data_IF_547627756553
#
_entry.id   IF_547627756553
#
_cell.length_a   1.000
_cell.length_b   1.000
_cell.length_c   1.000
_cell.angle_alpha   90.00
_cell.angle_beta   90.00
_cell.angle_gamma   90.00
#
_symmetry.space_group_name_H-M   'P 1'
#
loop_
_entity.id
_entity.type
_entity.pdbx_description
1 polymer ?
#
# COMPACT_ATOMS: atom_id res chain seq x y z
N UNK A 1 -33.09 6.53 1.59
CA UNK A 1 -32.58 5.49 2.06
C UNK A 1 -32.92 5.46 3.49
N UNK A 2 -32.82 6.07 4.75
CA UNK A 2 -33.22 6.17 6.14
C UNK A 2 -34.54 6.13 6.14
N UNK A 3 -35.09 6.68 5.50
CA UNK A 3 -36.84 7.10 5.56
C UNK A 3 -37.73 5.21 5.55
N UNK A 4 -36.81 4.57 4.40
CA UNK A 4 -37.44 3.87 3.60
C UNK A 4 -36.89 2.10 4.42
N UNK A 5 -36.13 2.66 5.24
CA UNK A 5 -35.71 1.31 6.22
C UNK A 5 -36.12 1.44 7.72
N UNK A 6 -36.95 2.46 8.00
CA UNK A 6 -36.93 2.97 9.32
C UNK A 6 -36.22 3.28 10.33
N UNK A 7 -34.84 3.74 10.09
CA UNK A 7 -33.65 4.55 10.47
C UNK A 7 -33.53 5.67 11.28
N UNK A 8 -33.47 6.01 12.13
CA UNK A 8 -33.66 6.91 13.29
C UNK A 8 -32.83 8.15 12.49
N UNK A 9 -33.23 9.78 12.59
CA UNK A 9 -32.87 10.99 12.54
C UNK A 9 -31.67 10.62 12.88
N UNK A 10 -30.99 10.31 14.26
CA UNK A 10 -30.21 10.11 15.19
C UNK A 10 -29.07 9.67 14.39
N UNK A 11 -29.48 8.44 13.62
CA UNK A 11 -28.34 7.60 13.28
C UNK A 11 -27.61 8.42 11.91
N UNK A 12 -28.83 9.02 10.76
CA UNK A 12 -28.30 9.91 9.85
C UNK A 12 -27.58 11.82 10.27
N UNK A 13 -27.82 11.68 11.13
CA UNK A 13 -26.78 12.92 11.58
C UNK A 13 -25.29 12.66 12.23
N UNK A 14 -25.83 11.00 13.06
CA UNK A 14 -24.22 10.44 13.38
C UNK A 14 -23.24 10.29 11.82
N UNK A 15 -24.01 9.75 10.78
CA UNK A 15 -23.01 9.15 10.10
C UNK A 15 -22.67 10.73 9.20
N UNK A 16 -23.63 11.30 8.73
CA UNK A 16 -23.17 12.99 7.79
C UNK A 16 -21.69 13.60 8.78
N UNK A 17 -22.21 13.57 9.87
CA UNK A 17 -21.06 13.99 10.52
C UNK A 17 -19.66 13.29 10.62
N UNK A 18 -19.60 12.21 10.68
CA UNK A 18 -18.78 10.71 10.31
C UNK A 18 -17.97 10.99 9.42
N UNK A 19 -18.89 10.80 8.21
CA UNK A 19 -18.54 11.18 6.65
C UNK A 19 -17.93 13.00 6.26
N UNK A 20 -17.99 13.30 7.64
CA UNK A 20 -16.98 14.76 7.54
C UNK A 20 -18.36 15.79 6.36
N UNK A 21 -19.47 15.58 6.21
CA UNK A 21 -20.39 15.97 4.79
C UNK A 21 -21.56 17.21 6.20
N UNK A 22 -21.15 17.82 7.09
CA UNK A 22 -21.92 18.01 7.87
C UNK A 22 -22.37 19.76 7.46
N UNK A 23 -21.68 20.47 7.15
CA UNK A 23 -21.87 21.57 6.48
C UNK A 23 -22.63 21.95 5.03
N UNK A 24 -22.54 20.99 4.48
CA UNK A 24 -23.32 20.49 3.36
C UNK A 24 -24.53 19.80 3.05
N UNK A 25 -24.80 19.04 4.47
CA UNK A 25 -25.76 18.49 4.42
C UNK A 25 -27.01 18.71 4.37
N UNK A 26 -27.19 20.30 3.33
CA UNK A 26 -28.96 20.64 3.02
C UNK A 26 -28.76 20.72 1.32
N UNK A 27 -27.51 21.31 0.99
CA UNK A 27 -26.94 20.57 -0.34
C UNK A 27 -27.50 19.72 -1.17
N UNK A 28 -27.93 20.10 -2.43
CA UNK A 28 -28.39 19.32 -3.14
C UNK A 28 -27.14 18.18 -3.60
N UNK A 29 -27.19 16.80 -3.66
CA UNK A 29 -26.18 15.90 -4.32
C UNK A 29 -25.49 16.27 -5.38
N UNK A 30 -26.69 16.87 -6.41
CA UNK A 30 -26.32 17.04 -7.66
C UNK A 30 -24.95 17.91 -7.69
N UNK A 31 -25.17 18.57 -7.04
CA UNK A 31 -23.73 20.23 -6.77
C UNK A 31 -22.89 19.84 -6.06
N UNK A 32 -22.19 18.58 -5.43
CA UNK A 32 -21.35 17.96 -5.09
C UNK A 32 -19.92 17.68 -5.58
N UNK A 33 -18.90 18.20 -5.31
CA UNK A 33 -17.80 17.58 -6.02
C UNK A 33 -17.83 16.01 -5.64
N UNK A 34 -16.65 15.57 -6.72
CA UNK A 34 -16.61 13.91 -6.44
C UNK A 34 -16.01 13.55 -5.16
N UNK A 35 -15.41 14.19 -4.40
CA UNK A 35 -15.35 13.53 -3.31
C UNK A 35 -16.46 13.93 -2.33
N UNK A 36 -17.22 14.99 -2.46
CA UNK A 36 -18.39 15.03 -1.37
C UNK A 36 -19.35 14.11 -2.02
N UNK A 37 -19.22 13.33 -3.09
CA UNK A 37 -19.96 12.10 -3.22
C UNK A 37 -19.74 10.81 -3.01
N UNK A 38 -18.18 10.92 -2.81
CA UNK A 38 -17.65 9.52 -2.52
C UNK A 38 -18.20 9.62 -0.58
N UNK A 39 -18.02 11.02 0.04
CA UNK A 39 -18.65 10.91 1.26
C UNK A 39 -19.47 10.31 1.61
N UNK A 40 -20.68 10.97 0.63
CA UNK A 40 -22.09 10.83 0.71
C UNK A 40 -22.70 8.84 0.56
N UNK A 41 -21.47 8.70 -0.42
CA UNK A 41 -21.71 6.91 -0.11
C UNK A 41 -21.22 6.02 0.63
N UNK A 42 -20.36 6.66 1.39
CA UNK A 42 -19.44 6.08 2.55
C UNK A 42 -20.63 6.28 3.53
N UNK A 43 -21.33 7.34 4.08
CA UNK A 43 -22.36 7.74 5.05
C UNK A 43 -23.90 6.88 4.60
N UNK A 44 -23.95 6.75 3.37
CA UNK A 44 -24.86 5.62 2.72
C UNK A 44 -24.74 4.36 3.36
N UNK A 45 -23.91 3.86 3.76
CA UNK A 45 -23.38 2.37 3.59
C UNK A 45 -23.06 2.33 5.13
N UNK A 46 -22.64 3.31 5.67
CA UNK A 46 -22.88 2.93 6.95
C UNK A 46 -24.62 3.54 8.24
N UNK A 47 -25.56 3.43 7.27
CA UNK A 47 -26.53 4.03 7.77
C UNK A 47 -27.34 2.81 8.80
N UNK A 48 -26.85 1.77 7.70
CA UNK A 48 -27.27 0.46 8.53
C UNK A 48 -26.62 0.00 9.64
N UNK A 49 -25.44 0.56 10.25
CA UNK A 49 -24.60 -0.02 10.87
C UNK A 49 -24.27 -1.51 10.45
N UNK A 50 -23.42 -1.62 9.53
CA UNK A 50 -22.87 -3.39 9.07
C UNK A 50 -22.20 -3.30 9.45
N UNK A 51 -21.24 -4.73 10.01
CA UNK A 51 -20.65 -5.38 10.06
C UNK A 51 -19.64 -5.21 9.10
N UNK A 52 -19.55 -5.43 7.78
CA UNK A 52 -19.29 -5.73 6.88
C UNK A 52 -19.15 -4.58 6.10
N UNK A 53 -18.24 -3.60 5.38
CA UNK A 53 -18.21 -3.16 4.65
C UNK A 53 -17.68 -3.47 3.25
N UNK A 54 -17.94 -3.25 1.69
CA UNK A 54 -17.99 -3.90 0.51
C UNK A 54 -17.68 -2.79 -0.16
N UNK A 55 -16.27 -1.71 -0.59
CA UNK A 55 -16.00 -0.96 -1.57
C UNK A 55 -15.27 -0.77 -2.48
N UNK A 56 -16.00 -0.41 -3.44
CA UNK A 56 -14.83 -0.51 -4.83
C UNK A 56 -14.65 0.95 -5.53
N UNK A 57 -13.31 0.63 -5.19
CA UNK A 57 -12.28 2.34 -5.84
C UNK A 57 -13.02 3.10 -5.30
N UNK A 58 -13.13 2.84 -3.62
CA UNK A 58 -13.09 4.26 -2.95
C UNK A 58 -12.51 5.43 -3.25
N UNK A 59 -11.30 5.24 -3.22
CA UNK A 59 -10.29 6.59 -3.30
C UNK A 59 -9.92 6.86 -5.07
N UNK A 60 -10.99 6.59 -5.85
CA UNK A 60 -10.55 6.46 -7.11
C UNK A 60 -10.79 7.86 -7.36
N UNK A 61 -9.99 9.09 -8.29
CA UNK A 61 -10.57 10.61 -8.45
C UNK A 61 -10.62 11.08 -7.44
N UNK A 62 -10.00 11.19 -6.04
CA UNK A 62 -10.35 12.25 -4.91
C UNK A 62 -8.58 12.92 -5.15
N UNK A 63 -8.66 13.83 -4.47
CA UNK A 63 -7.63 14.48 -4.51
C UNK A 63 -6.90 13.90 -3.23
N UNK A 64 -5.55 14.19 -2.96
CA UNK A 64 -4.89 13.53 -1.74
C UNK A 64 -5.33 13.45 -0.43
N UNK A 65 -6.02 15.20 0.32
CA UNK A 65 -6.88 14.66 1.21
C UNK A 65 -7.63 13.56 1.58
N UNK A 66 -9.05 13.85 0.43
CA UNK A 66 -10.19 13.00 0.04
C UNK A 66 -8.94 11.32 0.46
N UNK A 67 -8.29 11.21 -0.65
CA UNK A 67 -7.57 10.03 -0.15
C UNK A 67 -7.05 9.34 0.95
N UNK A 68 -6.77 10.34 1.68
CA UNK A 68 -6.47 9.75 2.82
C UNK A 68 -7.00 9.87 4.35
N UNK A 69 -8.26 10.61 3.55
CA UNK A 69 -9.95 10.70 4.65
C UNK A 69 -10.19 9.14 4.53
N UNK A 70 -10.22 8.78 3.39
CA UNK A 70 -11.00 7.50 3.29
C UNK A 70 -9.59 6.46 3.43
N UNK A 71 -8.92 6.46 3.74
CA UNK A 71 -8.16 5.65 4.48
C UNK A 71 -7.99 5.71 5.98
N UNK A 72 -8.17 7.03 6.38
CA UNK A 72 -8.26 7.05 8.07
C UNK A 72 -10.02 6.19 8.23
N UNK A 73 -10.85 6.69 7.29
CA UNK A 73 -11.81 6.19 7.73
C UNK A 73 -12.16 4.42 7.63
N UNK A 74 -11.55 3.71 7.00
CA UNK A 74 -11.52 2.45 6.56
C UNK A 74 -10.47 1.99 7.99
N UNK A 75 -9.34 2.39 8.35
CA UNK A 75 -8.63 1.88 9.53
C UNK A 75 -9.23 2.22 10.45
N UNK A 76 -10.10 3.28 10.63
CA UNK A 76 -10.54 3.37 12.09
C UNK A 76 -12.19 3.03 12.11
N UNK A 77 -12.95 2.05 10.48
CA UNK A 77 -14.05 0.86 10.74
C UNK A 77 -13.42 -0.49 11.18
N UNK A 78 -12.18 -0.53 10.59
CA UNK A 78 -11.80 -1.99 10.70
C UNK A 78 -11.43 -2.15 12.42
N UNK A 79 -10.74 -0.90 13.10
CA UNK A 79 -10.56 -0.80 14.38
C UNK A 79 -11.33 -0.87 15.42
N UNK A 80 -12.64 -0.27 15.00
CA UNK A 80 -14.11 -0.83 15.41
C UNK A 80 -14.99 -2.02 15.73
N UNK A 81 -13.88 -3.05 14.90
CA UNK A 81 -14.12 -4.55 14.71
C UNK A 81 -15.42 -4.94 13.64
N UNK A 82 -15.14 -3.78 12.52
CA UNK A 82 -15.68 -4.25 11.31
C UNK A 82 -14.77 -4.66 10.34
N UNK A 83 -15.67 -5.85 9.22
CA UNK A 83 -14.49 -6.51 8.22
C UNK A 83 -14.97 -5.43 7.26
N UNK A 84 -13.70 -4.79 6.46
CA UNK A 84 -13.52 -3.83 5.63
C UNK A 84 -12.94 -5.15 3.71
N UNK A 85 -13.72 -4.74 2.75
CA UNK A 85 -13.32 -5.57 1.76
C UNK A 85 -13.67 -4.35 0.96
N UNK A 86 -12.10 -3.97 0.53
CA UNK A 86 -12.16 -2.87 -0.86
C UNK A 86 -11.25 -3.68 -2.31
N UNK A 87 -12.19 -2.69 -3.09
CA UNK A 87 -10.82 -2.46 -4.31
C UNK A 87 -9.86 -1.92 -4.80
N UNK A 88 -9.35 -2.01 -5.26
CA UNK A 88 -8.18 -0.41 -5.91
C UNK A 88 -6.78 -1.07 -6.52
N UNK A 89 -6.54 -0.45 -7.40
CA UNK A 89 -5.42 -0.28 -8.27
C UNK A 89 -3.96 0.44 -8.08
N UNK A 90 -4.64 1.03 -6.89
CA UNK A 90 -3.13 1.70 -6.24
C UNK A 90 -2.52 1.35 -5.19
N UNK A 91 -1.54 0.29 -5.61
CA UNK A 91 -1.08 -0.86 -4.65
C UNK A 91 -0.13 0.36 -3.59
N UNK A 92 0.38 1.36 -3.99
CA UNK A 92 0.66 2.66 -2.73
C UNK A 92 -0.18 2.18 -1.55
N UNK A 93 -1.33 2.67 -1.78
CA UNK A 93 -2.39 3.34 -0.84
C UNK A 93 -3.02 1.61 -0.21
N UNK A 94 -2.59 0.32 -1.08
CA UNK A 94 -3.34 -0.71 -0.10
C UNK A 94 -2.24 -0.93 0.93
N UNK A 95 -0.88 -0.75 0.31
CA UNK A 95 0.37 -1.20 1.10
C UNK A 95 0.37 -0.11 2.19
N UNK A 96 -0.80 0.84 2.36
CA UNK A 96 -0.54 1.36 3.90
C UNK A 96 -1.97 1.12 4.49
N UNK A 97 -2.90 0.46 3.81
CA UNK A 97 -4.05 0.62 4.33
C UNK A 97 -4.42 -1.23 4.79
N UNK A 98 -4.20 -1.70 4.08
CA UNK A 98 -4.47 -3.31 4.24
C UNK A 98 -3.74 -4.24 5.11
N UNK A 99 -4.49 -5.11 5.69
CA UNK A 99 -3.70 -6.11 6.27
C UNK A 99 -3.64 -7.35 6.05
N UNK A 100 -4.48 -7.74 4.79
CA UNK A 100 -4.82 -8.74 3.75
C UNK A 100 -4.83 -8.08 2.52
N UNK A 101 -4.55 -9.03 1.53
CA UNK A 101 -4.42 -9.16 -0.32
C UNK A 101 -5.18 -10.10 -0.32
N UNK A 102 -6.04 -10.06 -1.45
CA UNK A 102 -6.56 -11.01 -2.21
C UNK A 102 -5.79 -10.32 -4.19
N UNK A 103 -4.90 -10.63 -4.39
CA UNK A 103 -4.89 -10.42 -6.15
C UNK A 103 -5.57 -11.53 -7.09
N UNK A 104 -5.92 -11.05 -7.93
CA UNK A 104 -6.87 -11.71 -9.36
C UNK A 104 -6.17 -11.27 -10.32
N UNK A 105 -6.28 -12.34 -11.16
CA UNK A 105 -5.72 -12.29 -12.49
C UNK A 105 -6.57 -13.38 -13.26
N UNK A 106 -7.08 -13.58 -14.32
CA UNK A 106 -8.24 -13.66 -15.46
C UNK A 106 -9.27 -14.38 -15.00
N UNK A 107 -9.56 -14.29 -13.65
CA UNK A 107 -11.10 -14.28 -13.22
C UNK A 107 -10.93 -15.39 -12.16
N UNK A 108 -9.38 -15.40 -11.59
CA UNK A 108 -8.73 -16.90 -10.50
C UNK A 108 -8.11 -15.53 -9.42
N UNK A 109 -7.98 -16.62 -8.38
CA UNK A 109 -6.96 -16.01 -7.34
C UNK A 109 -5.74 -16.22 -7.45
N UNK A 110 -4.67 -15.30 -7.74
CA UNK A 110 -3.42 -15.74 -7.75
C UNK A 110 -2.73 -15.94 -6.41
N UNK A 111 -3.39 -14.82 -5.50
CA UNK A 111 -2.79 -15.13 -3.77
C UNK A 111 -3.84 -14.29 -3.06
N UNK A 112 -3.84 -14.66 -1.84
CA UNK A 112 -4.61 -14.73 -0.74
C UNK A 112 -3.38 -14.72 0.09
N UNK A 113 -2.84 -13.64 0.95
CA UNK A 113 -2.47 -13.53 1.99
C UNK A 113 -2.24 -12.80 2.89
N UNK A 114 -1.76 -12.31 4.09
CA UNK A 114 -1.37 -11.30 4.94
C UNK A 114 -0.47 -10.67 3.86
N UNK A 115 -0.71 -9.18 4.27
CA UNK A 115 0.08 -8.35 2.89
C UNK A 115 1.62 -8.40 3.33
N UNK A 116 2.31 -8.50 4.72
CA UNK A 116 3.56 -8.72 4.98
C UNK A 116 4.30 -9.87 4.43
N UNK A 117 3.28 -10.83 3.94
CA UNK A 117 3.67 -12.46 3.88
C UNK A 117 3.67 -12.38 1.94
N UNK A 118 3.44 -11.86 1.63
CA UNK A 118 2.78 -11.35 0.26
C UNK A 118 3.85 -10.97 -0.30
N UNK A 119 4.57 -9.60 0.52
CA UNK A 119 5.91 -8.66 0.19
C UNK A 119 7.08 -9.77 0.38
N UNK A 120 7.04 -10.25 1.50
CA UNK A 120 7.87 -11.15 1.27
C UNK A 120 8.31 -12.63 0.78
N UNK A 121 7.43 -13.02 0.35
CA UNK A 121 7.12 -13.92 -0.72
C UNK A 121 7.79 -13.77 -2.28
N UNK A 122 7.45 -12.42 -2.42
CA UNK A 122 7.75 -12.08 -4.03
C UNK A 122 8.60 -11.27 -4.23
N UNK A 123 9.23 -10.79 -3.37
CA UNK A 123 10.34 -9.40 -3.57
C UNK A 123 11.43 -9.87 -2.58
N UNK A 124 12.66 -9.37 -2.87
CA UNK A 124 13.82 -9.34 -2.24
C UNK A 124 13.87 -8.60 -1.62
N UNK A 125 14.47 -8.68 -0.19
CA UNK A 125 15.09 -7.42 0.63
C UNK A 125 16.67 -7.01 0.27
N UNK A 126 17.07 -5.99 0.05
CA UNK A 126 18.19 -5.17 -0.70
C UNK A 126 18.57 -4.36 0.42
N UNK A 127 19.80 -4.44 0.61
CA UNK A 127 20.49 -3.32 1.41
C UNK A 127 21.01 -2.08 0.42
N UNK A 128 20.61 -1.02 0.47
CA UNK A 128 21.45 0.22 -0.09
C UNK A 128 22.70 0.41 0.89
N UNK A 129 23.72 0.59 0.38
CA UNK A 129 24.91 1.36 0.52
C UNK A 129 25.46 2.32 -0.17
N UNK A 130 25.69 3.24 0.72
CA UNK A 130 26.73 4.46 -0.68
C UNK A 130 28.25 4.60 0.51
N UNK A 131 29.32 4.28 -0.13
CA UNK A 131 30.71 4.86 0.17
C UNK A 131 31.68 5.11 -0.55
N UNK A 132 32.51 5.60 -0.77
CA UNK A 132 33.57 5.89 -1.48
C UNK A 132 34.44 5.03 -1.55
N UNK A 133 34.14 3.79 -0.99
CA UNK A 133 35.37 2.37 -1.12
C UNK A 133 34.44 1.78 -1.31
N UNK A 134 33.52 1.88 -2.14
CA UNK A 134 32.86 0.41 -2.36
C UNK A 134 33.21 -0.10 -2.96
N UNK A 135 34.20 -0.58 -4.21
CA UNK A 135 34.35 -1.54 -4.27
C UNK A 135 35.08 -2.82 -4.05
N UNK A 136 36.11 -1.96 -2.25
CA UNK A 136 36.32 -2.13 -1.87
C UNK A 136 35.76 -3.22 -0.64
N UNK A 137 34.46 -2.34 -0.08
CA UNK A 137 33.56 -3.16 0.84
C UNK A 137 32.33 -4.11 -0.39
N UNK A 138 32.26 -4.25 -1.55
CA UNK A 138 31.95 -4.96 -2.40
C UNK A 138 32.68 -6.60 -2.07
N UNK A 139 34.18 -6.42 -2.16
CA UNK A 139 34.96 -7.05 -1.90
C UNK A 139 34.66 -8.29 -0.77
N UNK A 140 34.49 -7.43 0.64
CA UNK A 140 34.50 -7.85 1.75
C UNK A 140 33.48 -8.53 2.14
N UNK A 141 32.30 -8.60 1.82
CA UNK A 141 31.36 -8.93 1.82
C UNK A 141 30.59 -9.53 0.55
N UNK A 142 31.36 -10.32 -0.18
CA UNK A 142 31.09 -11.18 -1.27
C UNK A 142 31.26 -12.47 -0.37
N UNK A 143 30.23 -13.38 -0.34
CA UNK A 143 30.10 -14.56 0.17
C UNK A 143 28.81 -15.22 -1.21
N UNK A 144 29.15 -17.05 -0.90
CA UNK A 144 28.32 -17.31 -2.17
C UNK A 144 27.07 -16.83 -1.92
N UNK A 145 25.72 -16.47 -0.64
CA UNK A 145 24.81 -16.28 -0.47
C UNK A 145 24.65 -14.94 -0.88
N UNK A 146 25.47 -14.51 -1.26
CA UNK A 146 25.49 -12.75 -1.05
C UNK A 146 25.78 -12.43 -2.66
N UNK A 147 24.36 -11.27 -3.42
CA UNK A 147 24.59 -10.68 -4.74
C UNK A 147 25.21 -9.46 -3.98
N UNK A 148 26.08 -8.98 -5.07
CA UNK A 148 26.13 -7.40 -4.89
C UNK A 148 26.39 -6.75 -6.39
N UNK A 149 25.16 -5.65 -6.35
CA UNK A 149 24.98 -5.03 -7.74
C UNK A 149 25.87 -3.70 -7.39
N UNK A 150 26.43 -2.76 -8.72
CA UNK A 150 26.42 -1.43 -8.38
C UNK A 150 25.73 -0.82 -9.55
N UNK A 151 25.11 -0.01 -9.57
CA UNK A 151 24.41 0.25 -10.27
C UNK A 151 24.62 1.92 -10.54
N UNK A 152 25.32 2.37 -9.69
CA UNK A 152 26.17 3.92 -10.26
C UNK A 152 27.18 3.64 -9.02
N UNK A 153 28.76 4.30 -9.29
CA UNK A 153 29.56 4.51 -8.92
C UNK A 153 29.61 4.85 -7.41
N UNK A 154 30.15 4.29 -6.34
CA UNK A 154 30.03 4.39 -5.16
C UNK A 154 28.42 4.09 -4.35
N UNK A 155 27.73 3.29 -4.81
CA UNK A 155 26.44 2.99 -4.45
C UNK A 155 26.63 1.29 -4.99
N UNK A 156 26.31 0.40 -3.81
CA UNK A 156 26.00 -1.12 -3.70
C UNK A 156 24.63 -0.98 -3.34
N UNK A 157 23.99 -1.98 -3.98
CA UNK A 157 22.93 -3.11 -3.68
C UNK A 157 23.36 -4.04 -2.99
N UNK A 158 22.94 -4.93 -1.97
CA UNK A 158 23.48 -6.44 -1.45
C UNK A 158 21.69 -6.80 -1.20
N UNK A 159 22.13 -7.59 -1.82
CA UNK A 159 21.10 -9.27 -1.49
C UNK A 159 22.06 -10.30 -0.50
N UNK A 160 20.75 -10.92 0.40
CA UNK A 160 21.92 -11.94 0.81
C UNK A 160 22.39 -11.31 2.36
N UNK A 161 22.86 -10.32 2.62
CA UNK A 161 23.54 -9.71 3.89
C UNK A 161 22.50 -8.97 4.34
N UNK A 162 22.80 -8.62 5.76
CA UNK A 162 21.72 -7.53 6.54
C UNK A 162 22.65 -6.21 7.16
N UNK A 163 22.15 -5.22 6.84
CA UNK A 163 22.60 -4.14 7.13
C UNK A 163 23.75 -4.24 8.49
N UNK A 164 23.29 -4.76 9.55
CA UNK A 164 24.22 -4.66 10.69
C UNK A 164 25.15 -5.64 10.00
N UNK A 165 25.13 -6.66 9.38
CA UNK A 165 26.77 -7.64 8.96
C UNK A 165 27.43 -7.22 8.10
N UNK A 166 26.83 -5.55 6.81
CA UNK A 166 27.62 -4.88 5.80
C UNK A 166 28.40 -3.79 7.11
N UNK A 167 27.62 -3.71 8.15
CA UNK A 167 28.13 -2.13 8.96
C UNK A 167 29.45 -2.62 9.50
N UNK A 168 29.07 -3.98 10.28
CA UNK A 168 30.28 -4.55 10.93
C UNK A 168 31.51 -5.00 10.26
N UNK A 169 31.22 -5.24 8.75
CA UNK A 169 32.19 -5.34 7.94
C UNK A 169 33.06 -4.14 7.66
N UNK A 170 32.24 -3.28 7.35
CA UNK A 170 32.55 -2.05 6.98
C UNK A 170 33.85 -1.02 8.20
N UNK A 171 33.33 -1.32 9.64
CA UNK A 171 33.82 -0.92 10.37
C UNK A 171 35.17 -1.33 10.93
N UNK A 172 35.10 -2.87 10.53
CA UNK A 172 36.22 -3.39 10.58
C UNK A 172 37.08 -3.35 9.92
N UNK A 173 37.05 -2.94 8.24
CA UNK A 173 37.96 -2.47 7.17
C UNK A 173 38.29 -1.05 7.35
N UNK A 174 37.60 -0.49 8.35
CA UNK A 174 37.62 1.25 8.40
C UNK A 174 37.21 1.93 7.32
N UNK A 175 36.04 1.17 6.56
CA UNK A 175 35.22 1.91 5.23
C UNK A 175 34.46 2.37 5.99
N UNK A 176 34.80 3.97 5.60
CA UNK A 176 33.46 5.12 5.76
C UNK A 176 32.03 4.71 5.07
N UNK A 177 30.97 4.48 6.01
CA UNK A 177 29.56 4.76 4.68
C UNK A 177 28.77 5.82 5.23
N UNK A 178 28.14 6.36 3.80
CA UNK A 178 27.67 7.43 3.86
C UNK A 178 26.09 7.39 3.56
N UNK A 179 25.56 6.30 3.55
CA UNK A 179 24.43 5.30 3.37
C UNK A 179 24.49 3.95 3.41
N UNK A 180 23.55 3.25 4.90
CA UNK A 180 23.02 1.91 4.86
C UNK A 180 22.14 1.40 5.28
N UNK A 181 21.20 1.36 3.96
CA UNK A 181 19.96 1.35 4.92
C UNK A 181 19.10 0.18 4.02
N UNK A 182 18.11 -0.49 4.69
CA UNK A 182 17.57 -1.59 4.20
C UNK A 182 16.41 -1.25 3.28
N UNK A 183 16.29 -2.18 2.24
CA UNK A 183 14.74 -1.54 1.37
C UNK A 183 14.50 -2.72 1.19
N UNK A 184 13.04 -3.14 1.71
CA UNK A 184 12.09 -4.20 1.54
C UNK A 184 11.09 -3.58 -0.02
N UNK A 185 11.31 -4.90 -0.49
CA UNK A 185 10.37 -4.77 -1.78
C UNK A 185 8.52 -3.96 -1.39
N UNK A 186 8.00 -3.52 -2.45
CA UNK A 186 6.86 -3.24 -2.63
C UNK A 186 6.15 -3.85 -2.68
N UNK A 187 4.57 -3.48 -2.50
CA UNK A 187 3.45 -4.27 -2.96
C UNK A 187 3.23 -4.51 -4.40
N UNK A 188 3.67 -3.14 -4.84
CA UNK A 188 3.64 -3.32 -6.60
C UNK A 188 5.21 -3.77 -7.19
N UNK A 189 5.66 -4.33 -6.74
CA UNK A 189 6.87 -5.35 -7.15
C UNK A 189 6.05 -6.55 -7.00
N UNK A 190 5.70 -7.11 -5.92
CA UNK A 190 5.30 -8.38 -5.63
C UNK A 190 3.73 -8.35 -6.61
N UNK A 191 2.80 -7.54 -6.89
CA UNK A 191 2.11 -7.80 -7.98
C UNK A 191 2.61 -7.91 -9.03
N UNK A 192 3.69 -7.49 -9.47
CA UNK A 192 4.16 -7.24 -10.79
C UNK A 192 4.64 -8.75 -11.22
N UNK A 193 5.38 -9.38 -10.12
CA UNK A 193 6.20 -10.31 -10.30
C UNK A 193 4.92 -11.55 -10.14
N UNK A 194 3.78 -11.64 -9.66
CA UNK A 194 2.64 -12.74 -9.18
C UNK A 194 2.11 -12.26 -10.48
N UNK A 195 1.62 -11.54 -11.13
CA UNK A 195 0.82 -11.67 -12.03
C UNK A 195 1.47 -11.32 -13.84
N UNK A 196 3.21 -11.23 -13.69
CA UNK A 196 3.70 -11.68 -14.59
C UNK A 196 3.00 -12.62 -15.76
N UNK A 197 2.61 -13.62 -15.75
CA UNK A 197 2.27 -14.83 -16.08
C UNK A 197 1.09 -14.63 -16.70
N UNK A 198 0.11 -13.47 -15.87
CA UNK A 198 -1.20 -13.64 -16.13
C UNK A 198 -1.66 -12.19 -16.61
N UNK A 199 -1.09 -11.40 -17.40
CA UNK A 199 -1.28 -10.02 -18.16
C UNK A 199 -0.68 -10.60 -19.72
N UNK A 200 -2.41 -10.33 -19.72
CA UNK A 200 -2.80 -10.73 -21.33
C UNK A 200 -2.11 -9.47 -22.48
N UNK A 201 -1.98 -8.49 -22.05
CA UNK A 201 -1.17 -7.64 -23.43
C UNK A 201 0.80 -7.27 -22.51
N UNK A 202 0.96 -8.26 -23.14
CA UNK A 202 2.57 -7.29 -23.04
C UNK A 202 2.88 -6.29 -23.52
N UNK A 203 2.77 -4.84 -23.05
CA UNK A 203 3.60 -3.87 -23.61
C UNK A 203 4.83 -3.62 -24.56
N UNK A 204 5.46 -3.75 -25.67
CA UNK A 204 7.05 -3.90 -25.83
C UNK A 204 7.35 -2.75 -25.23
N UNK A 205 8.62 -3.38 -24.68
CA UNK A 205 9.63 -2.81 -23.97
C UNK A 205 10.02 -1.54 -24.87
N UNK A 206 10.19 -0.49 -24.86
CA UNK A 206 11.00 0.91 -25.32
C UNK A 206 12.31 0.84 -25.26
N UNK A 207 13.30 -0.07 -26.01
CA UNK A 207 14.66 0.33 -25.53
C UNK A 207 15.49 1.75 -25.94
#
# INVERSE_FOLDING_TARGET
IAATHGIPRSRVDEVIELAGIGSVSRTRAGKFSLGMGQRLGLAAALLGDPHTLILDEPVNGLDPEGVRWVREFVRYAAGEGRTVLLSSHLMSEMAQTADHVVVLGRGKVLADAPLDDLVRAWTTTTVRVQSPRATELATLIAGPDVRVESPTPGVLQVEGATAASIGDTAADGGIPLHELATTTGSLEEAYLALTESAVEYKTKEFA
#
